data_IF_155092513389
#
_entry.id   IF_155092513389
#
_cell.length_a   1.000
_cell.length_b   1.000
_cell.length_c   1.000
_cell.angle_alpha   90.00
_cell.angle_beta   90.00
_cell.angle_gamma   90.00
#
_symmetry.space_group_name_H-M   'P 1'
#
loop_
_entity.id
_entity.type
_entity.pdbx_description
1 polymer ?
#
# COMPACT_ATOMS: atom_id res chain seq x y z
N UNK A 1 6.10 6.61 5.83
CA UNK A 1 6.03 5.52 6.17
C UNK A 1 6.07 3.74 5.99
N UNK A 2 7.49 3.99 6.63
CA UNK A 2 7.86 2.90 7.15
C UNK A 2 7.16 1.75 7.84
N UNK A 3 6.47 2.48 8.49
CA UNK A 3 5.73 1.43 9.58
C UNK A 3 6.17 1.01 10.63
N UNK A 4 6.89 -0.43 10.57
CA UNK A 4 6.88 -1.06 11.58
C UNK A 4 8.64 -1.77 11.02
N UNK A 5 9.32 -0.93 10.33
CA UNK A 5 10.56 -1.04 9.21
C UNK A 5 10.60 -2.64 9.02
N UNK A 6 9.65 -3.31 8.78
CA UNK A 6 9.91 -4.31 7.86
C UNK A 6 10.87 -4.38 6.65
N UNK A 7 10.14 -3.59 5.35
CA UNK A 7 10.58 -3.18 4.28
C UNK A 7 12.84 -3.04 4.47
N UNK A 8 12.91 -1.79 5.33
CA UNK A 8 14.17 -0.98 5.43
C UNK A 8 14.57 -2.38 6.25
N UNK A 9 14.45 -3.15 6.62
CA UNK A 9 15.11 -4.45 7.48
C UNK A 9 15.49 -5.08 6.53
N UNK A 10 14.90 -5.68 5.73
CA UNK A 10 14.79 -6.29 4.30
C UNK A 10 15.81 -5.83 3.66
N UNK A 11 15.35 -4.38 3.09
CA UNK A 11 16.66 -3.73 2.35
C UNK A 11 17.92 -3.78 2.96
N UNK A 12 18.14 -3.23 4.04
CA UNK A 12 19.66 -3.39 4.68
C UNK A 12 20.10 -4.85 4.89
N UNK A 13 19.06 -6.12 5.09
CA UNK A 13 19.72 -7.35 4.97
C UNK A 13 20.28 -7.60 3.46
N UNK A 14 19.39 -6.84 2.08
CA UNK A 14 20.07 -7.06 0.91
C UNK A 14 21.41 -6.41 0.41
N UNK A 15 21.85 -5.57 1.58
CA UNK A 15 23.07 -4.75 1.23
C UNK A 15 22.95 -3.83 0.86
N UNK A 16 21.39 -3.29 1.12
CA UNK A 16 21.46 -1.15 0.80
C UNK A 16 21.40 -0.84 2.00
N UNK A 17 22.18 0.49 2.06
CA UNK A 17 22.16 1.47 2.82
C UNK A 17 20.31 1.72 2.81
N UNK A 18 19.82 1.90 3.84
CA UNK A 18 18.32 2.55 4.00
C UNK A 18 18.03 2.68 5.14
N UNK A 19 17.01 3.87 5.17
CA UNK A 19 16.62 4.74 6.04
C UNK A 19 14.87 4.47 6.07
N UNK A 20 14.25 4.92 7.12
CA UNK A 20 12.87 5.26 7.00
C UNK A 20 12.38 5.70 7.75
N UNK A 21 11.53 6.72 7.46
CA UNK A 21 10.56 7.73 7.50
C UNK A 21 8.77 7.22 8.04
N UNK A 22 8.69 7.19 9.80
CA UNK A 22 7.27 7.04 10.08
C UNK A 22 6.80 7.78 11.05
N UNK A 23 5.93 8.34 11.09
CA UNK A 23 4.95 9.67 11.87
C UNK A 23 4.86 8.48 13.30
N UNK A 24 4.04 7.68 12.78
CA UNK A 24 3.74 6.59 14.41
C UNK A 24 4.79 6.18 15.37
N UNK A 25 4.82 7.03 16.36
CA UNK A 25 5.02 6.12 17.35
C UNK A 25 5.34 4.70 17.96
N UNK A 26 4.23 4.42 17.67
CA UNK A 26 3.83 3.10 17.63
C UNK A 26 4.76 2.33 16.89
N UNK A 27 4.50 2.84 15.70
CA UNK A 27 5.76 2.09 14.23
C UNK A 27 6.91 1.94 14.52
N UNK A 28 7.54 3.40 14.79
CA UNK A 28 9.33 3.15 15.41
C UNK A 28 9.42 2.31 16.65
N UNK A 29 8.78 2.95 17.85
CA UNK A 29 8.67 1.87 18.70
C UNK A 29 8.86 -0.29 18.46
N UNK A 30 7.58 -0.36 17.26
CA UNK A 30 8.06 -1.93 16.51
C UNK A 30 9.20 -1.86 16.09
N UNK A 31 9.67 -1.06 14.95
CA UNK A 31 10.59 -1.57 14.57
C UNK A 31 12.11 -1.71 15.12
N UNK A 32 12.08 -0.44 16.54
CA UNK A 32 12.92 -1.10 17.32
C UNK A 32 13.40 -2.09 17.99
N UNK A 33 12.01 -2.78 18.18
CA UNK A 33 11.94 -3.51 19.31
C UNK A 33 12.24 -5.10 18.22
N UNK A 34 11.89 -5.06 17.13
CA UNK A 34 11.77 -6.88 16.36
C UNK A 34 12.52 -6.53 15.84
N UNK A 35 13.39 -5.28 15.06
CA UNK A 35 14.52 -5.26 14.36
C UNK A 35 15.60 -4.56 14.65
N UNK A 36 15.47 -4.12 15.87
CA UNK A 36 16.59 -2.94 15.89
C UNK A 36 17.02 -1.86 15.44
N UNK A 37 15.84 -1.27 14.93
CA UNK A 37 16.25 0.02 13.83
C UNK A 37 15.37 1.13 14.30
N UNK A 38 16.51 2.12 14.13
CA UNK A 38 16.29 3.25 14.58
C UNK A 38 15.58 3.96 12.90
N UNK A 39 14.21 4.41 12.95
CA UNK A 39 13.46 5.06 12.12
C UNK A 39 13.27 6.63 12.64
N UNK A 40 13.56 7.38 11.05
CA UNK A 40 13.22 8.85 11.43
C UNK A 40 11.62 8.91 11.76
N UNK A 41 11.52 9.68 13.03
CA UNK A 41 9.66 10.29 13.29
C UNK A 41 9.55 11.21 12.82
N UNK A 42 9.13 11.30 11.91
CA UNK A 42 8.66 12.35 10.87
C UNK A 42 7.34 12.25 9.73
N UNK A 43 6.76 12.93 9.46
CA UNK A 43 5.96 12.94 8.26
C UNK A 43 6.67 13.38 6.83
N UNK A 44 5.76 13.09 5.89
CA UNK A 44 6.99 13.03 4.52
C UNK A 44 7.24 14.71 4.34
N UNK A 45 6.32 15.33 4.87
CA UNK A 45 6.27 17.10 4.81
C UNK A 45 6.91 17.53 6.03
N UNK A 46 7.60 16.99 6.98
CA UNK A 46 8.76 17.05 8.11
C UNK A 46 9.91 16.79 7.77
N UNK A 47 10.31 15.58 6.74
CA UNK A 47 11.06 14.83 6.94
C UNK A 47 12.69 15.75 6.24
N UNK A 48 13.60 15.35 6.84
CA UNK A 48 14.40 16.12 6.70
C UNK A 48 15.53 15.24 5.78
N UNK A 49 15.56 15.09 4.29
CA UNK A 49 15.60 14.77 3.65
C UNK A 49 16.50 15.05 2.81
N UNK A 50 18.02 15.61 2.44
CA UNK A 50 18.49 16.14 1.36
C UNK A 50 18.35 15.99 -0.05
N UNK A 51 18.43 17.25 -0.59
CA UNK A 51 17.66 17.08 -2.14
C UNK A 51 18.40 16.30 -3.10
N UNK A 52 18.22 15.69 -3.87
CA UNK A 52 19.02 14.94 -4.85
C UNK A 52 20.61 13.64 -3.90
N UNK A 53 19.80 13.39 -2.43
CA UNK A 53 20.61 12.73 -2.21
C UNK A 53 20.27 11.04 -1.86
N UNK A 54 18.92 10.85 -2.78
CA UNK A 54 18.35 9.61 -2.69
C UNK A 54 18.45 8.66 -3.82
N UNK A 55 19.11 7.57 -4.19
CA UNK A 55 18.83 6.41 -5.39
C UNK A 55 17.12 6.13 -5.55
N UNK A 56 16.95 5.70 -4.76
CA UNK A 56 15.81 5.01 -4.58
C UNK A 56 14.59 5.66 -3.16
N UNK A 57 13.34 5.61 -3.71
CA UNK A 57 12.34 6.09 -2.47
C UNK A 57 11.29 5.30 -2.84
N UNK A 58 10.87 4.38 -1.88
CA UNK A 58 9.48 3.61 -1.74
C UNK A 58 8.31 3.98 -0.66
N UNK A 59 7.15 3.82 -1.39
CA UNK A 59 6.14 4.11 -1.03
C UNK A 59 4.87 2.67 -0.79
N UNK A 60 4.95 1.94 0.10
CA UNK A 60 3.81 0.87 0.13
C UNK A 60 2.84 1.26 0.68
N UNK A 61 1.48 1.35 0.33
CA UNK A 61 0.32 1.39 1.00
C UNK A 61 0.28 2.99 1.82
N UNK A 62 1.00 3.97 1.38
CA UNK A 62 1.47 5.47 1.80
C UNK A 62 0.68 6.18 1.55
N UNK A 63 0.52 6.56 -0.05
CA UNK A 63 0.43 7.86 -0.99
C UNK A 63 -1.33 7.84 -0.64
N UNK A 64 -2.39 7.05 -0.71
CA UNK A 64 -3.41 6.65 -0.50
C UNK A 64 -4.43 7.47 1.09
N UNK A 65 -3.16 7.49 1.74
CA UNK A 65 -3.14 7.87 3.34
C UNK A 65 -3.23 9.12 3.46
N UNK A 66 -2.52 10.25 2.70
CA UNK A 66 -2.11 11.46 2.78
C UNK A 66 -2.92 12.39 2.16
N UNK A 67 -2.83 13.67 3.12
CA UNK A 67 -3.73 14.83 2.86
C UNK A 67 -3.43 15.48 1.38
N UNK A 68 -2.40 15.70 1.20
CA UNK A 68 -1.82 16.07 -0.40
C UNK A 68 -0.93 15.35 -0.82
N UNK A 69 -1.35 14.01 -1.45
CA UNK A 69 -0.53 13.29 -2.39
C UNK A 69 0.58 13.75 -3.48
N UNK A 70 -0.21 14.97 -4.08
CA UNK A 70 0.64 15.74 -4.91
C UNK A 70 1.98 16.11 -4.45
N UNK A 71 1.70 17.40 -3.54
CA UNK A 71 2.94 17.69 -2.45
C UNK A 71 3.57 16.89 -1.79
N UNK A 72 3.47 15.67 -1.79
CA UNK A 72 4.03 14.44 -0.97
C UNK A 72 5.62 14.13 -2.46
N UNK A 73 4.51 13.65 -3.59
CA UNK A 73 5.24 13.25 -4.49
C UNK A 73 6.07 14.42 -5.12
N UNK A 74 6.05 15.94 -4.70
CA UNK A 74 6.89 16.44 -5.20
C UNK A 74 8.18 16.80 -4.43
N UNK A 75 7.99 16.58 -2.77
CA UNK A 75 8.91 16.09 -2.05
C UNK A 75 9.95 15.36 -2.20
N UNK A 76 9.62 14.15 -2.48
CA UNK A 76 9.80 12.80 -3.46
C UNK A 76 10.55 13.00 -4.39
N UNK A 77 10.15 13.61 -5.44
CA UNK A 77 10.85 14.05 -6.52
C UNK A 77 12.10 15.17 -6.59
N UNK A 78 12.16 16.07 -4.99
CA UNK A 78 13.76 16.55 -4.74
C UNK A 78 14.79 16.02 -4.11
N UNK A 79 13.85 14.87 -3.34
CA UNK A 79 14.54 14.06 -2.46
C UNK A 79 15.81 12.63 -3.68
N UNK A 80 15.12 12.74 -4.67
CA UNK A 80 15.57 11.62 -5.71
C UNK A 80 17.03 12.42 -6.25
N UNK A 81 17.96 11.76 -6.73
CA UNK A 81 19.07 12.05 -7.13
C UNK A 81 18.60 12.12 -9.02
N UNK A 82 18.95 13.07 -10.23
CA UNK A 82 19.06 12.75 -10.98
C UNK A 82 18.79 11.31 -11.65
N UNK A 83 17.77 10.89 -12.40
CA UNK A 83 17.70 9.25 -12.85
C UNK A 83 17.57 8.56 -11.80
N UNK A 84 16.98 8.98 -10.59
CA UNK A 84 16.60 7.99 -9.19
C UNK A 84 15.31 7.42 -9.67
N UNK A 85 15.41 6.28 -8.59
CA UNK A 85 13.52 5.86 -8.57
C UNK A 85 12.65 6.16 -7.28
N UNK A 86 11.16 6.35 -7.92
CA UNK A 86 10.49 5.89 -7.01
C UNK A 86 9.64 4.60 -7.26
N UNK A 87 9.42 3.82 -6.51
CA UNK A 87 8.13 3.05 -6.33
C UNK A 87 7.12 3.13 -5.41
N UNK A 88 5.98 3.18 -6.20
CA UNK A 88 4.53 3.83 -5.51
C UNK A 88 3.44 2.41 -5.57
N UNK A 89 3.28 1.78 -4.34
CA UNK A 89 1.98 0.97 -4.13
C UNK A 89 0.82 1.38 -3.76
N UNK A 90 -0.21 1.13 -4.60
CA UNK A 90 -1.52 1.67 -3.80
C UNK A 90 -2.46 0.52 -4.49
N UNK A 91 -3.73 1.06 -3.49
CA UNK A 91 -4.66 0.01 -4.21
C UNK A 91 -5.45 0.59 -5.28
N UNK A 92 -5.72 -0.26 -6.51
CA UNK A 92 -6.24 -0.06 -7.86
C UNK A 92 -7.76 0.03 -7.86
N UNK A 93 -8.24 1.27 -8.25
CA UNK A 93 -9.61 1.39 -7.89
C UNK A 93 -10.43 1.31 -9.02
N UNK A 94 -9.32 1.05 -10.23
CA UNK A 94 -10.40 0.08 -11.41
C UNK A 94 -10.14 -1.40 -11.25
N UNK A 95 -9.73 -1.72 -10.49
CA UNK A 95 -9.37 -3.31 -10.35
C UNK A 95 -11.19 -4.10 -10.54
N UNK A 96 -10.58 -5.36 -10.97
CA UNK A 96 -12.36 -5.78 -10.74
C UNK A 96 -12.50 -6.20 -8.76
N UNK A 97 -11.29 -6.32 -8.26
CA UNK A 97 -11.70 -6.24 -6.73
C UNK A 97 -12.82 -4.53 -6.20
N UNK A 98 -12.19 -3.93 -6.97
CA UNK A 98 -12.96 -2.68 -6.24
C UNK A 98 -14.50 -2.86 -6.95
N UNK A 99 -14.99 -3.59 -8.12
CA UNK A 99 -15.99 -3.10 -9.06
C UNK A 99 -16.92 -4.83 -7.94
N UNK A 100 -16.54 -5.72 -7.78
CA UNK A 100 -16.82 -6.71 -6.97
C UNK A 100 -17.12 -6.09 -5.39
N UNK A 101 -16.21 -5.46 -5.30
CA UNK A 101 -16.75 -5.15 -3.50
C UNK A 101 -17.86 -4.07 -3.46
N UNK A 102 -17.49 -3.39 -4.17
CA UNK A 102 -18.27 -2.06 -4.03
C UNK A 102 -18.15 -1.05 -2.51
N UNK A 103 -19.18 -1.04 -2.63
CA UNK A 103 -19.46 -0.13 -0.81
C UNK A 103 -18.64 -1.43 0.15
N UNK A 104 -18.44 -2.31 0.05
CA UNK A 104 -18.02 -2.97 1.15
C UNK A 104 -16.30 -3.53 0.44
N UNK A 105 -15.42 -2.81 -0.38
CA UNK A 105 -14.50 -2.85 -0.97
C UNK A 105 -13.30 -2.98 0.12
N UNK A 106 -12.65 -3.92 0.03
CA UNK A 106 -11.66 -3.77 1.69
C UNK A 106 -10.60 -2.73 1.11
N UNK A 107 -9.98 -2.41 0.32
CA UNK A 107 -9.38 -1.18 0.17
C UNK A 107 -10.22 -0.05 -0.08
N UNK A 108 -11.30 -0.12 0.04
CA UNK A 108 -11.92 1.24 0.37
C UNK A 108 -11.69 2.21 1.69
N UNK A 109 -11.27 1.55 2.60
CA UNK A 109 -11.17 1.59 4.01
C UNK A 109 -11.52 2.85 4.53
N UNK A 110 -12.08 3.69 3.95
CA UNK A 110 -12.41 5.34 4.58
C UNK A 110 -13.24 5.55 6.02
N UNK A 111 -12.48 6.45 6.66
CA UNK A 111 -11.80 7.39 6.18
C UNK A 111 -9.99 7.73 6.29
N UNK A 112 -9.72 6.33 6.61
CA UNK A 112 -8.01 6.35 6.20
C UNK A 112 -7.52 6.09 5.05
N UNK A 113 -7.88 5.64 3.83
CA UNK A 113 -8.01 5.97 2.22
C UNK A 113 -8.20 6.88 2.32
N UNK A 114 -7.67 8.27 2.08
CA UNK A 114 -8.53 9.57 1.22
C UNK A 114 -8.57 9.91 0.03
N UNK A 115 -7.79 9.05 -0.66
CA UNK A 115 -7.68 9.33 -1.84
C UNK A 115 -7.31 7.67 -2.77
N UNK A 116 -8.30 7.55 -3.25
CA UNK A 116 -8.23 6.39 -4.28
C UNK A 116 -8.22 6.07 -6.04
N UNK A 117 -6.78 5.71 -5.91
CA UNK A 117 -6.37 6.09 -7.36
C UNK A 117 -6.73 4.72 -8.28
N UNK A 118 -6.21 5.28 -9.27
CA UNK A 118 -6.42 4.32 -11.03
C UNK A 118 -5.08 4.19 -11.27
N UNK A 119 -5.08 3.41 -12.43
CA UNK A 119 -3.53 3.20 -12.78
C UNK A 119 -3.06 4.34 -13.84
N UNK A 120 -4.35 4.90 -14.28
CA UNK A 120 -3.88 5.88 -15.03
C UNK A 120 -4.07 7.61 -14.45
N UNK A 121 -4.59 7.29 -13.22
CA UNK A 121 -5.13 8.86 -12.49
C UNK A 121 -3.33 8.72 -11.53
N UNK A 122 -2.64 7.69 -10.93
CA UNK A 122 -1.45 7.35 -10.25
C UNK A 122 -0.38 8.11 -11.55
N UNK A 123 -0.25 7.46 -12.68
CA UNK A 123 0.74 8.16 -13.82
C UNK A 123 0.62 8.90 -14.14
N UNK A 124 -0.28 9.44 -14.61
CA UNK A 124 -0.54 11.21 -14.44
C UNK A 124 -0.03 11.95 -13.56
N UNK A 125 -0.18 11.77 -11.84
CA UNK A 125 0.16 12.26 -11.06
C UNK A 125 1.47 12.57 -11.05
N UNK A 126 2.40 11.31 -11.16
CA UNK A 126 3.40 11.16 -11.14
C UNK A 126 4.68 11.74 -12.06
N UNK A 127 3.89 12.08 -13.15
CA UNK A 127 4.08 12.98 -14.82
C UNK A 127 3.92 14.23 -14.18
N UNK A 128 3.09 14.33 -13.41
CA UNK A 128 2.79 16.21 -13.18
C UNK A 128 4.18 16.60 -12.01
N UNK A 129 4.86 15.72 -11.46
CA UNK A 129 5.64 16.34 -10.76
C UNK A 129 7.39 15.41 -11.24
N UNK A 130 7.32 15.23 -12.42
CA UNK A 130 8.71 15.49 -13.31
C UNK A 130 9.28 13.62 -12.62
N UNK A 131 8.10 12.62 -12.36
CA UNK A 131 8.44 11.20 -12.78
C UNK A 131 8.20 10.76 -13.38
N UNK A 132 8.74 10.47 -14.41
CA UNK A 132 8.73 9.31 -15.29
C UNK A 132 8.06 7.90 -15.46
N UNK A 133 6.74 7.36 -15.15
CA UNK A 133 6.73 6.07 -15.48
C UNK A 133 7.41 5.15 -16.01
N UNK A 134 7.83 4.22 -15.48
CA UNK A 134 8.46 3.12 -16.38
C UNK A 134 7.74 1.90 -16.28
N UNK A 135 7.23 1.66 -15.21
CA UNK A 135 6.37 0.21 -14.93
C UNK A 135 5.35 0.22 -14.06
N UNK A 136 4.31 -0.83 -14.78
CA UNK A 136 3.12 -0.67 -13.79
C UNK A 136 2.79 -2.56 -13.47
N UNK A 137 3.05 -2.65 -12.07
CA UNK A 137 3.24 -3.73 -11.80
C UNK A 137 1.12 -4.22 -10.83
N UNK A 138 0.52 -4.89 -11.66
CA UNK A 138 -1.17 -5.67 -11.35
C UNK A 138 -0.74 -6.82 -10.81
N UNK A 139 0.13 -7.73 -10.85
CA UNK A 139 0.31 -8.63 -9.94
C UNK A 139 1.30 -8.29 -8.78
N UNK A 140 0.34 -8.70 -7.30
CA UNK A 140 0.92 -8.27 -6.23
C UNK A 140 0.46 -9.38 -5.26
N UNK A 141 0.90 -10.32 -5.17
CA UNK A 141 0.80 -11.66 -4.25
C UNK A 141 0.89 -11.45 -3.12
N UNK A 142 1.03 -10.54 -1.97
CA UNK A 142 1.09 -10.18 -0.92
C UNK A 142 -0.20 -9.21 -0.29
N UNK A 143 -0.99 -8.53 -1.32
CA UNK A 143 -1.67 -8.13 -1.16
C UNK A 143 -3.60 -8.39 -1.69
N UNK A 144 -3.04 -8.90 -3.14
CA UNK A 144 -4.55 -8.61 -4.12
C UNK A 144 -5.49 -10.17 -3.38
N UNK A 145 -4.65 -11.53 -3.56
CA UNK A 145 -5.13 -12.31 -2.90
C UNK A 145 -6.39 -12.44 -1.87
N UNK A 146 -5.99 -12.23 -0.34
CA UNK A 146 -6.54 -11.69 0.34
C UNK A 146 -7.55 -10.32 0.47
N UNK A 147 -7.29 -9.73 -0.45
CA UNK A 147 -8.11 -8.52 -0.56
C UNK A 147 -9.54 -9.06 -1.28
N UNK A 148 -9.46 -9.20 -2.21
CA UNK A 148 -10.39 -9.87 -2.87
C UNK A 148 -11.34 -10.71 -2.33
N UNK A 149 -10.57 -11.82 -1.93
CA UNK A 149 -11.66 -12.30 -0.82
C UNK A 149 -12.08 -11.75 -0.12
N UNK A 150 -11.44 -11.19 1.00
CA UNK A 150 -12.27 -10.12 1.81
C UNK A 150 -13.66 -9.55 1.43
N UNK A 151 -13.19 -8.97 0.46
CA UNK A 151 -14.45 -8.07 -0.20
C UNK A 151 -15.56 -8.69 -0.53
N UNK A 152 -15.08 -10.35 -1.00
CA UNK A 152 -15.89 -10.75 -1.03
C UNK A 152 -17.40 -11.47 0.25
N UNK A 153 -16.19 -11.57 0.92
CA UNK A 153 -16.45 -11.98 2.35
C UNK A 153 -17.62 -10.86 3.47
N UNK A 154 -16.82 -9.66 2.95
CA UNK A 154 -17.41 -8.48 3.96
C UNK A 154 -19.23 -8.18 3.12
N UNK A 155 -19.29 -9.12 1.84
CA UNK A 155 -20.96 -8.60 1.90
C UNK A 155 -21.75 -9.59 2.12
N UNK A 156 -21.48 -10.74 2.83
CA UNK A 156 -22.54 -11.69 3.78
C UNK A 156 -22.02 -11.38 5.66
N UNK A 157 -20.93 -10.39 5.54
CA UNK A 157 -21.00 -10.31 7.04
C UNK A 157 -21.53 -8.78 7.29
N UNK A 158 -22.21 -8.23 8.90
CA UNK A 158 -22.43 -7.07 8.86
C UNK A 158 -21.49 -6.21 8.92
N UNK A 159 -19.79 -6.20 9.67
CA UNK A 159 -18.90 -5.35 9.73
C UNK A 159 -18.26 -6.08 8.63
N UNK A 160 -17.96 -5.00 7.89
CA UNK A 160 -16.83 -5.12 6.72
C UNK A 160 -15.46 -5.40 7.08
N UNK A 161 -14.71 -5.84 6.63
CA UNK A 161 -13.42 -6.38 6.65
C UNK A 161 -13.07 -7.36 8.17
N UNK A 162 -14.19 -7.55 8.71
CA UNK A 162 -13.85 -8.35 10.05
C UNK A 162 -13.14 -8.83 9.97
N UNK A 163 -12.32 -9.72 8.95
CA UNK A 163 -11.35 -10.75 9.65
C UNK A 163 -9.93 -10.13 10.06
N UNK A 164 -9.94 -8.79 8.90
CA UNK A 164 -9.00 -7.81 9.32
C UNK A 164 -8.63 -7.31 10.57
N UNK A 165 -9.80 -6.38 11.03
CA UNK A 165 -9.97 -6.21 12.21
C UNK A 165 -10.07 -6.71 13.06
N UNK A 166 -10.37 -8.16 12.96
CA UNK A 166 -9.83 -9.15 14.09
C UNK A 166 -8.83 -9.57 14.48
N UNK A 167 -7.89 -9.69 13.36
CA UNK A 167 -6.31 -10.44 13.62
C UNK A 167 -5.47 -8.93 13.86
N UNK A 168 -5.72 -8.28 13.51
CA UNK A 168 -5.11 -6.26 14.01
C UNK A 168 -5.89 -6.43 15.50
N UNK A 169 -6.52 -7.37 16.20
CA UNK A 169 -7.27 -6.82 17.57
C UNK A 169 -8.36 -5.54 18.01
N UNK A 170 -8.72 -5.04 16.86
CA UNK A 170 -9.44 -3.48 16.69
C UNK A 170 -10.42 -4.01 16.34
N UNK A 171 -11.53 -5.64 16.73
CA UNK A 171 -12.84 -5.37 16.58
C UNK A 171 -12.91 -6.75 17.87
N UNK A 172 -14.48 -6.91 18.65
CA UNK A 172 -14.78 -8.13 19.22
C UNK A 172 -15.04 -9.07 17.97
N UNK A 173 -14.83 -10.38 18.71
CA UNK A 173 -15.02 -11.37 18.03
C UNK A 173 -16.72 -11.73 18.35
N UNK A 174 -17.41 -11.97 17.20
CA UNK A 174 -18.60 -12.03 16.87
C UNK A 174 -19.23 -12.98 16.18
N UNK A 175 -19.98 -14.09 16.48
CA UNK A 175 -20.56 -15.48 15.84
C UNK A 175 -20.99 -14.63 14.17
N UNK A 176 -21.70 -13.88 14.55
CA UNK A 176 -22.53 -13.30 13.08
C UNK A 176 -21.29 -12.63 11.90
N UNK A 177 -20.17 -12.48 12.47
CA UNK A 177 -18.89 -12.36 11.44
C UNK A 177 -18.37 -13.34 11.35
N UNK A 178 -18.00 -14.18 12.39
CA UNK A 178 -17.07 -14.98 12.39
C UNK A 178 -17.51 -16.79 11.51
N UNK A 179 -18.74 -16.90 11.42
CA UNK A 179 -18.90 -17.74 11.03
C UNK A 179 -19.44 -17.86 9.18
N UNK A 180 -19.99 -16.28 8.88
CA UNK A 180 -19.83 -16.42 7.61
C UNK A 180 -18.46 -16.14 6.99
N UNK A 181 -17.67 -15.86 7.76
CA UNK A 181 -16.26 -15.85 7.47
C UNK A 181 -15.26 -17.03 7.20
N UNK A 182 -15.84 -18.11 8.28
CA UNK A 182 -15.39 -19.40 8.43
C UNK A 182 -15.49 -20.45 7.37
N UNK A 183 -17.26 -19.86 6.66
CA UNK A 183 -17.57 -21.14 5.56
C UNK A 183 -16.98 -20.53 4.47
N UNK A 184 -16.68 -18.71 4.59
CA UNK A 184 -16.08 -18.79 3.02
C UNK A 184 -14.93 -18.84 2.54
N UNK A 185 -14.03 -19.65 3.70
CA UNK A 185 -12.32 -19.83 3.78
C UNK A 185 -11.74 -20.87 2.71
N UNK A 186 -13.39 -21.53 2.17
CA UNK A 186 -12.62 -22.28 1.05
C UNK A 186 -12.55 -21.57 -0.70
N UNK A 187 -13.14 -20.34 -0.36
CA UNK A 187 -13.25 -19.34 -1.22
C UNK A 187 -12.15 -19.10 -1.91
N UNK A 188 -10.54 -18.61 -0.75
CA UNK A 188 -9.76 -18.00 -0.68
C UNK A 188 -8.88 -18.67 -1.90
N UNK A 189 -9.00 -20.25 -2.12
CA UNK A 189 -8.06 -20.81 -3.20
C UNK A 189 -8.47 -19.84 -4.63
N UNK A 190 -10.15 -19.63 -5.22
CA UNK A 190 -10.74 -19.42 -6.14
C UNK A 190 -10.43 -17.94 -6.34
N UNK A 191 -10.58 -17.01 -4.88
CA UNK A 191 -10.67 -15.78 -4.92
C UNK A 191 -8.51 -15.45 -5.22
N UNK A 192 -7.90 -16.31 -4.96
CA UNK A 192 -6.92 -15.57 -5.40
C UNK A 192 -6.24 -16.48 -6.91
N UNK A 193 -6.87 -17.31 -7.39
CA UNK A 193 -6.87 -17.69 -8.90
C UNK A 193 -7.39 -16.57 -10.05
N UNK A 194 -8.93 -15.87 -9.63
CA UNK A 194 -9.54 -15.14 -10.13
C UNK A 194 -8.89 -13.08 -9.79
N UNK A 195 -7.91 -13.35 -8.79
CA UNK A 195 -7.19 -12.29 -8.27
C UNK A 195 -6.30 -12.03 -9.29
N UNK A 196 -5.24 -13.44 -9.32
CA UNK A 196 -4.14 -13.54 -10.36
C UNK A 196 -4.63 -13.34 -12.08
N UNK A 197 -5.47 -13.99 -12.58
CA UNK A 197 -6.07 -13.57 -13.96
C UNK A 197 -6.24 -12.32 -14.06
N UNK A 198 -7.03 -11.39 -13.04
CA UNK A 198 -7.47 -10.24 -12.91
C UNK A 198 -5.81 -9.21 -12.95
N UNK A 199 -5.19 -9.25 -12.36
CA UNK A 199 -3.82 -8.94 -12.59
C UNK A 199 -3.21 -8.94 -13.63
N UNK A 200 -3.10 -10.19 -14.50
CA UNK A 200 -2.18 -10.91 -15.60
C UNK A 200 -3.65 -9.49 -16.77
N UNK A 201 -4.56 -9.40 -16.47
CA UNK A 201 -5.58 -8.86 -17.07
C UNK A 201 -5.12 -7.61 -16.85
N UNK A 202 -4.65 -6.74 -16.06
CA UNK A 202 -4.34 -5.38 -15.67
C UNK A 202 -5.47 -4.62 -14.82
N UNK A 203 -6.14 -5.85 -14.17
CA UNK A 203 -7.02 -5.51 -13.65
C UNK A 203 -7.13 -5.49 -11.90
N UNK A 204 -5.33 -6.09 -11.77
CA UNK A 204 -5.82 -6.52 -9.89
C UNK A 204 -5.55 -5.54 -8.64
N UNK A 205 -6.51 -6.26 -7.54
CA UNK A 205 -7.02 -5.08 -6.70
C UNK A 205 -5.76 -3.79 -6.26
N UNK A 206 -4.54 -4.39 -6.40
CA UNK A 206 -2.95 -3.14 -6.08
C UNK A 206 -2.34 -3.03 -7.10
N UNK A 207 -1.91 -2.56 -7.44
CA UNK A 207 -0.65 -1.57 -8.47
C UNK A 207 0.58 -0.98 -7.84
N UNK A 208 1.33 -1.58 -8.37
CA UNK A 208 2.92 -0.31 -8.06
C UNK A 208 3.24 -0.12 -9.61
N UNK A 209 3.59 1.05 -9.26
CA UNK A 209 4.09 2.10 -10.10
C UNK A 209 5.55 2.70 -10.11
N UNK A 210 6.66 1.89 -10.70
CA UNK A 210 7.85 2.37 -10.43
C UNK A 210 8.31 3.73 -11.56
N UNK A 211 8.72 4.78 -11.20
CA UNK A 211 9.06 6.18 -12.11
C UNK A 211 10.20 6.24 -12.08
N UNK A 212 10.91 7.45 -12.84
CA UNK A 212 12.12 7.83 -12.92
C UNK A 212 12.41 8.97 -12.72
N UNK A 213 12.68 9.62 -12.30
CA UNK A 213 13.40 11.11 -11.73
C UNK A 213 13.70 11.93 -13.44
N UNK A 214 13.28 12.66 -14.07
CA UNK A 214 13.68 13.06 -15.33
C UNK A 214 14.49 14.48 -15.26
N UNK A 215 14.89 15.14 -13.97
CA UNK A 215 15.23 16.13 -13.70
C UNK A 215 16.04 16.53 -12.70
#
# INVERSE_FOLDING_TARGET
GAGRGRFVAAARAAGHEAHGVEPSARGVAAARAVYGLELDRASIEDAAIGPGSQDAVTLWHVLEHLDDPAGALARIASWLRPGGVVLVGVPNAASLQALLGGPVWFHLDAPRHRTHFTPQGLRALLRAHELEPLRTHHVLAEHNPFGLWQSLVSRTTPTPSWLFHALKRNAPLTVRDAVPTGLALPLAAPAAALELLAGLARRGGTIAVSARRVR
#
